data_IF_114714800797
#
_entry.id   IF_114714800797
#
_cell.length_a   1.000
_cell.length_b   1.000
_cell.length_c   1.000
_cell.angle_alpha   90.00
_cell.angle_beta   90.00
_cell.angle_gamma   90.00
#
_symmetry.space_group_name_H-M   'P 1'
#
loop_
_entity.id
_entity.type
_entity.pdbx_description
1 polymer ?
#
# COMPACT_ATOMS: atom_id res chain seq x y z
N UNK A 1 -6.05 -10.49 17.43
CA UNK A 1 -6.01 -11.20 15.99
C UNK A 1 -5.20 -10.94 15.54
N UNK A 2 -4.08 -11.25 15.04
CA UNK A 2 -2.50 -11.71 14.88
C UNK A 2 -2.94 -11.56 12.95
N UNK A 3 -2.22 -10.06 12.56
CA UNK A 3 -2.48 -9.65 11.14
C UNK A 3 -0.83 -10.30 10.61
N UNK A 4 -0.89 -11.08 9.73
CA UNK A 4 0.18 -11.42 8.90
C UNK A 4 -0.10 -11.04 7.22
N UNK A 5 0.45 -10.09 6.87
CA UNK A 5 0.08 -9.61 5.53
C UNK A 5 1.24 -10.59 4.54
N UNK A 6 0.15 -10.76 3.45
CA UNK A 6 1.09 -11.52 2.65
C UNK A 6 0.66 -11.18 1.14
N UNK A 7 1.48 -11.79 -0.25
CA UNK A 7 0.82 -11.87 -1.34
C UNK A 7 0.86 -12.93 -2.18
N UNK A 8 0.58 -13.02 -3.20
CA UNK A 8 0.92 -14.30 -3.97
C UNK A 8 1.75 -13.93 -5.02
N UNK A 9 2.89 -14.87 -5.46
CA UNK A 9 3.69 -14.63 -6.69
C UNK A 9 2.99 -15.41 -7.73
N UNK A 10 3.75 -14.77 -9.03
CA UNK A 10 3.90 -15.72 -10.53
C UNK A 10 3.35 -16.89 -10.25
N UNK A 11 3.96 -17.98 -9.57
CA UNK A 11 3.84 -19.24 -8.69
C UNK A 11 2.69 -19.45 -8.27
N UNK A 12 1.98 -18.73 -7.70
CA UNK A 12 1.19 -18.94 -6.81
C UNK A 12 1.74 -18.99 -5.30
N UNK A 13 2.75 -18.56 -4.83
CA UNK A 13 3.37 -18.72 -3.85
C UNK A 13 2.52 -18.24 -2.62
N UNK A 14 2.84 -18.10 -1.49
CA UNK A 14 2.09 -17.49 -0.40
C UNK A 14 3.44 -16.75 -0.30
N UNK A 15 3.64 -15.05 -0.24
CA UNK A 15 5.31 -14.48 -0.23
C UNK A 15 4.92 -13.29 1.63
N UNK A 16 5.32 -13.32 2.50
CA UNK A 16 5.11 -12.76 3.58
C UNK A 16 5.72 -10.92 3.18
N UNK A 17 4.85 -10.02 3.43
CA UNK A 17 4.70 -9.09 3.11
C UNK A 17 5.16 -8.16 4.88
N UNK A 18 6.11 -6.98 4.62
CA UNK A 18 5.86 -5.98 5.86
C UNK A 18 5.04 -4.94 5.54
N UNK A 19 4.54 -4.36 6.28
CA UNK A 19 3.66 -2.80 6.17
C UNK A 19 4.46 -2.34 6.86
N UNK A 20 5.27 -0.50 6.86
CA UNK A 20 5.74 0.35 7.93
C UNK A 20 5.44 1.37 7.16
N UNK A 21 5.56 2.85 8.31
CA UNK A 21 5.32 3.76 7.53
C UNK A 21 6.15 4.04 6.47
N UNK A 22 5.44 4.39 5.84
CA UNK A 22 6.41 5.47 4.16
C UNK A 22 7.43 6.21 4.56
N UNK A 23 8.73 6.08 3.96
CA UNK A 23 9.68 7.23 4.06
C UNK A 23 9.95 7.95 3.01
N UNK A 24 10.77 8.83 2.97
CA UNK A 24 11.15 10.15 1.66
C UNK A 24 11.40 9.06 0.71
N UNK A 25 12.28 7.92 1.23
CA UNK A 25 13.18 7.13 -0.05
C UNK A 25 12.33 6.27 -0.35
N UNK A 26 10.95 6.08 0.08
CA UNK A 26 10.10 4.84 -0.52
C UNK A 26 9.40 5.80 -1.55
N UNK A 27 9.19 7.52 -1.08
CA UNK A 27 8.21 7.88 -2.15
C UNK A 27 8.93 8.14 -3.10
N UNK A 28 10.28 8.59 -2.80
CA UNK A 28 11.19 8.59 -4.39
C UNK A 28 11.29 7.58 -5.40
N UNK A 29 11.22 6.57 -4.80
CA UNK A 29 11.41 5.11 -5.76
C UNK A 29 10.34 5.54 -6.84
N UNK A 30 9.31 6.18 -6.84
CA UNK A 30 7.71 6.44 -7.34
C UNK A 30 8.41 6.97 -8.52
N UNK A 31 9.21 7.92 -8.42
CA UNK A 31 9.72 8.84 -9.70
C UNK A 31 10.60 8.66 -10.77
N UNK A 32 11.55 7.62 -10.18
CA UNK A 32 12.59 6.01 -10.98
C UNK A 32 12.04 5.28 -11.92
N UNK A 33 12.46 5.02 -12.63
CA UNK A 33 12.02 3.84 -13.86
C UNK A 33 12.28 2.56 -13.05
N UNK A 34 11.09 1.68 -13.42
CA UNK A 34 10.17 1.84 -14.24
C UNK A 34 8.94 2.86 -13.09
N UNK A 35 8.44 3.75 -14.08
CA UNK A 35 7.93 5.28 -13.22
C UNK A 35 6.48 4.70 -12.43
N UNK A 36 5.76 4.88 -11.36
CA UNK A 36 4.70 4.85 -10.68
C UNK A 36 3.67 5.72 -11.72
N UNK A 37 2.26 5.09 -11.40
CA UNK A 37 1.38 5.84 -12.00
C UNK A 37 1.24 7.01 -11.34
N UNK A 38 1.69 7.49 -10.29
CA UNK A 38 1.41 8.53 -9.09
C UNK A 38 3.09 8.89 -8.72
N UNK A 39 3.12 10.07 -8.67
CA UNK A 39 4.05 10.93 -7.79
C UNK A 39 3.96 11.03 -6.43
N UNK A 40 4.65 9.92 -5.50
CA UNK A 40 3.89 9.86 -4.01
C UNK A 40 4.98 11.06 -2.98
N UNK A 41 5.88 12.07 -4.30
CA UNK A 41 6.27 12.80 -3.95
C UNK A 41 5.62 14.36 -3.91
N UNK A 42 4.30 14.13 -4.51
CA UNK A 42 3.39 15.05 -4.66
C UNK A 42 3.17 15.75 -3.52
N UNK A 43 2.13 17.13 -3.73
CA UNK A 43 1.77 17.78 -2.89
C UNK A 43 0.25 17.05 -2.63
N UNK A 44 -0.75 16.68 -3.04
CA UNK A 44 -1.26 15.87 -3.02
C UNK A 44 -1.22 15.06 -2.13
N UNK A 45 -0.31 14.31 -1.98
CA UNK A 45 -0.13 12.68 -1.47
C UNK A 45 1.13 13.06 -0.06
N UNK A 46 1.38 14.58 0.17
CA UNK A 46 1.90 15.29 0.90
C UNK A 46 1.92 15.60 2.23
N UNK A 47 0.24 15.13 2.21
CA UNK A 47 -0.54 15.98 3.04
C UNK A 47 -0.14 15.08 4.85
N UNK A 48 -0.03 16.16 5.85
CA UNK A 48 0.44 15.32 6.92
C UNK A 48 -0.67 14.77 7.55
N UNK A 49 -2.26 14.80 6.86
CA UNK A 49 -3.54 14.33 7.95
C UNK A 49 -3.41 12.69 7.56
N UNK A 50 -2.90 12.60 6.41
CA UNK A 50 -2.94 11.27 5.37
C UNK A 50 -2.24 10.33 6.62
N UNK A 51 -2.02 8.91 7.12
CA UNK A 51 -1.47 7.97 7.21
C UNK A 51 -0.70 7.42 6.05
N UNK A 52 0.75 7.12 6.02
CA UNK A 52 1.12 6.45 4.72
C UNK A 52 2.26 5.20 5.19
N UNK A 53 1.70 4.55 4.35
CA UNK A 53 2.66 3.41 4.40
C UNK A 53 3.05 2.51 3.07
N UNK A 54 4.38 1.70 3.14
CA UNK A 54 5.06 0.93 1.88
C UNK A 54 4.78 -0.48 2.53
N UNK A 55 4.22 -1.21 1.66
CA UNK A 55 4.00 -3.03 1.66
C UNK A 55 5.73 -3.39 0.84
N UNK A 56 6.30 -3.95 1.40
CA UNK A 56 7.89 -4.88 1.00
C UNK A 56 7.15 -5.82 1.01
N UNK A 57 8.24 -6.80 -0.01
CA UNK A 57 8.38 -8.35 0.09
C UNK A 57 10.14 -8.19 0.06
N UNK A 58 10.78 -8.35 1.36
CA UNK A 58 12.53 -8.10 2.17
C UNK A 58 12.71 -6.54 1.49
N UNK A 59 13.53 -6.20 0.89
CA UNK A 59 13.77 -4.80 0.74
C UNK A 59 12.88 -4.28 -0.61
N UNK A 60 12.04 -4.85 -1.57
CA UNK A 60 11.55 -4.61 -2.80
C UNK A 60 10.20 -3.93 -2.19
N UNK A 61 10.00 -2.50 -2.47
CA UNK A 61 9.10 -1.69 -3.06
C UNK A 61 7.68 -2.08 -3.34
N UNK A 62 6.40 -3.12 -2.91
CA UNK A 62 5.50 -3.25 -4.23
C UNK A 62 4.24 -2.36 -3.58
N UNK A 63 4.11 -1.95 -3.11
CA UNK A 63 2.75 -1.33 -2.91
C UNK A 63 3.23 0.20 -2.04
N UNK A 64 2.13 1.15 -2.08
CA UNK A 64 1.86 2.49 -1.19
C UNK A 64 0.82 2.40 -0.92
N UNK A 65 0.65 3.11 0.12
CA UNK A 65 -1.09 3.40 0.23
C UNK A 65 -1.18 4.38 1.35
N UNK A 66 -1.91 5.32 1.25
CA UNK A 66 -2.33 6.91 1.93
C UNK A 66 -3.93 6.68 2.64
N UNK A 67 -3.94 6.63 4.16
CA UNK A 67 -5.27 6.57 4.92
C UNK A 67 -5.49 7.93 5.24
N UNK A 68 -7.05 7.93 5.60
CA UNK A 68 -7.05 9.34 6.73
C UNK A 68 -7.97 8.71 7.74
N UNK A 69 -7.63 8.90 8.72
CA UNK A 69 -8.31 8.45 9.89
C UNK A 69 -9.04 9.07 10.08
N UNK A 70 -10.61 9.20 10.42
CA UNK A 70 -11.72 9.98 10.63
C UNK A 70 -12.36 9.76 11.94
N UNK A 71 -12.11 9.69 13.00
CA UNK A 71 -12.40 9.06 14.37
C UNK A 71 -14.19 10.00 14.43
N UNK A 72 -14.32 11.30 14.03
CA UNK A 72 -15.85 11.67 13.92
C UNK A 72 -16.70 10.98 13.16
N UNK A 73 -16.07 10.29 12.08
CA UNK A 73 -16.99 9.49 11.26
C UNK A 73 -16.72 7.80 11.55
N UNK A 74 -16.18 7.42 12.56
CA UNK A 74 -16.00 6.06 12.77
C UNK A 74 -15.14 5.35 11.71
N UNK A 75 -14.51 5.91 10.96
CA UNK A 75 -13.45 5.23 9.51
C UNK A 75 -12.71 5.68 9.43
N UNK A 76 -11.46 4.24 8.49
CA UNK A 76 -10.67 4.80 7.95
C UNK A 76 -10.94 5.09 6.49
N UNK A 77 -10.87 6.07 5.81
CA UNK A 77 -10.85 6.57 4.28
C UNK A 77 -9.37 5.70 3.88
N UNK A 78 -9.70 5.27 2.99
CA UNK A 78 -8.59 4.64 1.92
C UNK A 78 -8.71 6.15 0.74
N UNK A 79 -7.54 7.48 0.73
CA UNK A 79 -7.39 7.70 0.30
C UNK A 79 -6.90 7.50 -1.29
N UNK A 80 -5.79 6.84 -1.06
CA UNK A 80 -5.38 6.24 -2.17
C UNK A 80 -4.67 5.21 -2.24
N UNK A 81 -4.36 3.86 -3.23
CA UNK A 81 -3.43 3.10 -3.09
C UNK A 81 -2.98 2.68 -4.70
N UNK A 82 -1.28 2.37 -4.47
CA UNK A 82 -0.72 1.63 -5.73
C UNK A 82 0.15 0.53 -5.59
N UNK A 83 0.11 -0.08 -6.01
CA UNK A 83 0.65 -1.41 -6.64
C UNK A 83 2.22 -1.38 -7.47
N UNK A 84 3.02 -1.65 -7.31
CA UNK A 84 4.69 -1.35 -8.05
C UNK A 84 4.27 -1.29 -9.65
N UNK A 85 4.48 -0.92 -10.28
CA UNK A 85 4.74 -1.14 -11.95
C UNK A 85 4.33 -2.49 -12.19
N UNK A 86 5.40 -3.44 -12.07
CA UNK A 86 5.63 -4.70 -12.22
C UNK A 86 4.56 -5.40 -11.90
N UNK A 87 3.57 -5.15 -10.90
CA UNK A 87 2.47 -6.10 -10.25
C UNK A 87 1.20 -5.02 -10.38
N UNK A 88 1.43 -3.85 -11.70
CA UNK A 88 0.27 -3.21 -11.66
C UNK A 88 -0.46 -3.35 -13.46
N UNK A 89 -1.06 -4.70 -13.35
CA UNK A 89 -1.82 -4.83 -15.19
C UNK A 89 -1.92 -3.93 -15.84
N UNK A 90 -2.50 -2.64 -14.94
CA UNK A 90 -2.67 -1.66 -16.36
C UNK A 90 -1.05 -0.92 -16.78
N UNK A 91 -0.12 -1.09 -16.44
CA UNK A 91 0.93 0.03 -16.25
C UNK A 91 1.60 -1.15 -17.33
N UNK A 92 1.73 -2.49 -16.74
CA UNK A 92 2.66 -3.63 -17.46
C UNK A 92 1.94 -4.64 -18.41
N UNK A 93 0.84 -4.85 -18.45
CA UNK A 93 -0.08 -5.76 -19.15
C UNK A 93 0.36 -6.76 -19.42
N UNK A 94 1.09 -7.13 -18.35
CA UNK A 94 1.46 -8.65 -18.69
C UNK A 94 0.88 -9.83 -17.21
N UNK A 95 1.23 -10.56 -16.92
CA UNK A 95 1.45 -11.36 -15.92
C UNK A 95 1.41 -10.53 -14.17
N UNK A 96 1.12 -10.23 -13.46
CA UNK A 96 1.82 -9.50 -12.07
C UNK A 96 2.90 -9.89 -11.55
N UNK A 97 3.86 -9.63 -10.91
CA UNK A 97 4.75 -10.07 -10.30
C UNK A 97 3.98 -10.37 -9.00
N UNK A 98 3.07 -9.62 -8.21
CA UNK A 98 2.73 -9.90 -7.02
C UNK A 98 1.37 -9.62 -7.44
N UNK A 99 0.39 -10.42 -6.87
CA UNK A 99 -1.16 -10.72 -6.78
C UNK A 99 -1.54 -10.79 -5.46
N UNK A 100 -2.86 -9.77 -5.50
CA UNK A 100 -3.74 -9.54 -4.05
C UNK A 100 -2.95 -8.38 -3.44
N UNK A 101 -2.11 -7.28 -3.86
CA UNK A 101 -1.96 -6.37 -3.27
C UNK A 101 -3.08 -5.27 -2.63
N UNK A 102 -3.95 -5.16 -3.56
CA UNK A 102 -4.78 -4.50 -3.42
C UNK A 102 -5.75 -4.86 -1.98
N UNK A 103 -6.05 -5.93 -1.99
CA UNK A 103 -6.58 -6.98 -0.94
C UNK A 103 -6.35 -6.82 0.30
N UNK A 104 -4.85 -6.91 0.50
CA UNK A 104 -3.99 -6.73 1.15
C UNK A 104 -3.80 -5.36 2.19
N UNK A 105 -4.09 -3.66 1.28
CA UNK A 105 -3.85 -2.58 1.73
C UNK A 105 -5.71 -2.41 2.31
N UNK A 106 -6.72 -2.91 1.37
CA UNK A 106 -8.09 -2.83 2.49
C UNK A 106 -7.97 -3.76 3.63
N UNK A 107 -7.33 -4.96 3.88
CA UNK A 107 -7.17 -5.66 4.91
C UNK A 107 -6.33 -4.42 5.63
N UNK A 108 -5.08 -4.19 5.34
CA UNK A 108 -4.84 -3.06 6.28
C UNK A 108 -5.56 -1.84 6.97
N UNK A 109 -6.13 -1.50 5.75
CA UNK A 109 -7.49 -0.27 6.38
C UNK A 109 -8.37 -0.93 7.28
N UNK A 110 -8.74 -1.99 7.08
CA UNK A 110 -9.64 -2.32 8.44
C UNK A 110 -8.76 -2.87 9.49
N UNK A 111 -7.77 -3.17 9.89
CA UNK A 111 -7.12 -2.66 10.67
C UNK A 111 -6.66 -2.05 11.15
N UNK A 112 -6.37 -0.85 11.11
CA UNK A 112 -6.19 0.87 11.30
C UNK A 112 -7.24 0.78 11.92
N UNK A 113 -8.45 0.88 11.36
CA UNK A 113 -9.54 1.06 12.22
C UNK A 113 -9.89 0.44 13.00
N UNK A 114 -9.49 -1.06 13.67
CA UNK A 114 -9.71 -1.90 14.81
C UNK A 114 -8.78 -1.06 15.66
N UNK A 115 -7.42 -0.72 15.44
CA UNK A 115 -6.20 -0.14 16.54
C UNK A 115 -6.52 1.16 16.77
N UNK A 116 -7.31 1.70 16.02
CA UNK A 116 -8.11 3.12 16.26
C UNK A 116 -9.19 3.22 17.35
N UNK A 117 -9.46 2.00 17.69
CA UNK A 117 -10.94 2.06 18.22
C UNK A 117 -12.13 2.67 17.20
N UNK A 118 -12.04 2.16 16.09
CA UNK A 118 -13.34 2.40 15.10
C UNK A 118 -13.62 1.11 15.02
N UNK A 119 -15.15 1.20 14.34
CA UNK A 119 -15.96 0.00 14.07
C UNK A 119 -15.74 -0.50 12.46
N UNK A 120 -14.95 0.07 11.94
CA UNK A 120 -14.99 -0.08 10.65
C UNK A 120 -14.20 0.70 9.69
#
# INVERSE_FOLDING_TARGET
MQFRPFVYDAMNRQVPVTIEPMTPQDAALTDREPLWQTSWTSEYLANEDYEKYAAKVGDELIALAAYEVLPTALVVHIVYMEAQPESNPTLDGGTPKYRGIGRLLIAYGIKLSIDSGLTG
#
